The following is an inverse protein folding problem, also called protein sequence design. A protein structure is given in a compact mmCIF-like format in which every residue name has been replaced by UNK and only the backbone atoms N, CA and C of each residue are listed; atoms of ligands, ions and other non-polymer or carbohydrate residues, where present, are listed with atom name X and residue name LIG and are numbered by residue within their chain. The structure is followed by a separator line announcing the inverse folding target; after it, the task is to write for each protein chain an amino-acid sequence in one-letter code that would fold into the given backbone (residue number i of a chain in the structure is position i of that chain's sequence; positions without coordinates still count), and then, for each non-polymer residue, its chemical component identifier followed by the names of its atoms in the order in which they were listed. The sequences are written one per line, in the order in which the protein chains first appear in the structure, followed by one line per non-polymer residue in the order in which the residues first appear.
data_IF_924966359515
#
_entry.id   IF_924966359515
#
_cell.length_a   1.000
_cell.length_b   1.000
_cell.length_c   1.000
_cell.angle_alpha   90.00
_cell.angle_beta   90.00
_cell.angle_gamma   90.00
#
_symmetry.space_group_name_H-M   'P 1'
#
loop_
_entity.id
_entity.type
_entity.pdbx_description
1 polymer ?
#
# COMPACT_ATOMS: atom_id res chain seq x y z
N UNK A 1 27.38 31.56 15.12
CA UNK A 1 27.92 29.86 15.18
C UNK A 1 28.94 30.21 14.66
N UNK A 2 30.32 30.02 14.61
CA UNK A 2 30.89 29.41 13.49
C UNK A 2 31.21 28.71 11.98
N UNK A 3 30.56 29.11 11.18
CA UNK A 3 30.22 28.52 9.75
C UNK A 3 31.54 27.18 9.63
N UNK A 4 30.97 25.72 10.21
CA UNK A 4 32.17 24.72 10.02
C UNK A 4 32.43 24.26 8.53
N UNK A 5 31.49 24.58 7.48
CA UNK A 5 31.19 24.46 5.99
C UNK A 5 32.12 25.30 5.39
N UNK A 6 32.98 25.10 4.83
CA UNK A 6 33.81 26.26 3.67
C UNK A 6 32.88 26.06 2.30
N UNK A 7 32.85 27.41 1.79
CA UNK A 7 32.25 27.06 0.21
C UNK A 7 33.34 27.30 -0.73
N UNK A 8 33.20 26.41 -1.30
CA UNK A 8 34.31 25.99 -2.48
C UNK A 8 33.77 26.18 -4.04
N UNK A 9 34.62 26.24 -4.78
CA UNK A 9 33.83 25.83 -6.12
C UNK A 9 33.91 24.65 -6.42
N UNK A 10 32.94 23.86 -6.99
CA UNK A 10 32.45 22.54 -7.42
C UNK A 10 33.70 22.10 -8.46
N UNK A 11 33.94 20.75 -8.09
CA UNK A 11 35.01 20.20 -8.94
C UNK A 11 34.48 19.35 -10.00
N UNK A 12 33.12 19.10 -10.15
CA UNK A 12 31.99 18.44 -10.93
C UNK A 12 31.50 19.17 -12.08
N UNK A 13 32.03 19.12 -13.39
CA UNK A 13 30.93 20.09 -14.41
C UNK A 13 29.29 19.46 -14.02
N UNK A 14 28.45 20.34 -14.08
CA UNK A 14 27.39 20.40 -14.07
C UNK A 14 26.72 20.80 -12.05
N UNK A 15 27.59 20.86 -11.22
CA UNK A 15 27.44 21.37 -10.01
C UNK A 15 27.42 22.85 -10.14
N UNK A 16 26.98 23.52 -9.47
CA UNK A 16 26.98 24.84 -8.95
C UNK A 16 27.39 25.44 -7.89
N UNK A 17 27.39 24.73 -6.64
CA UNK A 17 27.45 24.74 -5.25
C UNK A 17 28.46 23.76 -4.78
N UNK A 18 28.95 24.37 -3.81
CA UNK A 18 30.19 23.40 -3.15
C UNK A 18 30.43 23.65 -1.55
N UNK A 19 30.21 22.50 -0.69
CA UNK A 19 30.72 23.00 0.46
C UNK A 19 31.77 21.62 0.96
N UNK A 20 32.90 22.31 1.32
CA UNK A 20 33.74 21.42 1.98
C UNK A 20 33.91 21.24 4.01
N UNK A 21 34.11 20.49 4.61
CA UNK A 21 34.71 20.41 5.56
C UNK A 21 35.57 19.68 6.26
N UNK A 22 36.34 19.86 7.14
CA UNK A 22 37.30 18.56 7.57
C UNK A 22 36.70 18.41 8.97
N UNK A 23 36.81 17.00 9.23
CA UNK A 23 36.39 16.42 11.05
C UNK A 23 37.34 16.82 11.50
N UNK A 24 37.08 16.15 12.60
CA UNK A 24 38.65 16.87 14.05
C UNK A 24 39.39 15.18 13.92
N UNK A 25 38.62 13.82 13.03
CA UNK A 25 39.26 12.93 13.03
C UNK A 25 40.62 13.22 11.32
N UNK A 26 40.19 13.95 10.92
CA UNK A 26 40.94 14.26 9.61
C UNK A 26 40.45 13.88 8.55
N UNK A 27 38.97 13.64 8.59
CA UNK A 27 38.20 12.74 7.41
C UNK A 27 37.39 14.41 6.23
N UNK A 28 37.96 14.44 5.29
CA UNK A 28 37.28 15.47 4.15
C UNK A 28 35.51 15.17 3.67
N UNK A 29 35.38 16.03 4.17
CA UNK A 29 33.11 15.80 3.51
C UNK A 29 33.04 16.78 2.25
N UNK A 30 32.48 16.43 1.25
CA UNK A 30 32.57 17.38 0.50
C UNK A 30 30.68 17.24 0.08
N UNK A 31 30.31 18.52 -0.42
CA UNK A 31 28.73 18.44 -0.27
C UNK A 31 28.74 19.02 -1.75
N UNK A 32 28.46 18.62 -3.19
CA UNK A 32 28.14 19.42 -4.31
C UNK A 32 26.60 19.70 -4.68
N UNK A 33 25.96 20.69 -5.09
CA UNK A 33 24.52 20.93 -5.65
C UNK A 33 24.54 21.16 -6.75
N UNK A 34 23.46 20.98 -7.78
CA UNK A 34 23.19 21.40 -8.73
C UNK A 34 21.78 21.76 -8.55
N UNK A 35 21.40 22.73 -8.84
CA UNK A 35 19.93 23.67 -8.38
C UNK A 35 18.80 23.29 -9.22
N UNK A 36 19.47 23.18 -10.93
CA UNK A 36 18.25 22.61 -11.75
C UNK A 36 17.69 21.20 -11.74
N UNK A 37 18.87 20.33 -11.31
CA UNK A 37 18.20 19.08 -11.36
C UNK A 37 17.96 18.67 -10.17
N UNK A 38 17.91 19.43 -8.89
CA UNK A 38 17.93 19.07 -7.44
C UNK A 38 19.00 17.59 -7.15
N UNK A 39 19.80 18.10 -7.72
CA UNK A 39 21.06 16.40 -7.45
C UNK A 39 22.32 17.12 -6.57
N UNK A 40 22.09 16.25 -5.69
CA UNK A 40 23.21 16.42 -4.47
C UNK A 40 24.06 15.27 -4.48
N UNK A 41 25.38 15.70 -4.66
CA UNK A 41 26.36 14.34 -4.82
C UNK A 41 27.31 14.78 -3.27
N UNK A 42 27.07 13.57 -2.25
CA UNK A 42 28.24 13.55 -1.01
C UNK A 42 29.06 13.20 -1.30
N UNK A 43 30.47 13.00 -0.76
CA UNK A 43 31.90 13.15 -0.74
C UNK A 43 32.14 12.30 0.68
N UNK A 44 32.70 11.66 0.76
CA UNK A 44 33.28 11.25 1.93
C UNK A 44 34.37 10.67 2.01
N UNK A 45 35.72 11.34 2.36
CA UNK A 45 37.23 10.40 2.26
C UNK A 45 37.35 10.83 3.80
N UNK A 46 37.30 8.91 3.95
CA UNK A 46 37.97 8.41 5.22
C UNK A 46 39.40 8.66 5.22
N UNK A 47 40.35 9.15 6.22
CA UNK A 47 41.52 8.74 6.47
C UNK A 47 41.45 7.97 7.34
N UNK A 48 41.15 7.36 7.91
CA UNK A 48 41.03 5.90 8.61
C UNK A 48 41.35 4.60 7.48
N UNK A 49 40.72 5.23 6.33
CA UNK A 49 40.61 3.88 5.07
C UNK A 49 41.65 4.19 4.45
N UNK A 50 42.87 5.17 4.77
CA UNK A 50 43.80 5.54 3.48
C UNK A 50 43.39 6.21 2.78
N UNK A 51 42.29 7.53 3.13
CA UNK A 51 41.92 8.14 2.37
C UNK A 51 40.93 7.99 1.04
N UNK A 52 40.58 6.55 1.74
CA UNK A 52 39.26 6.21 0.25
C UNK A 52 38.05 7.09 0.70
N UNK A 53 37.65 7.14 -1.15
CA UNK A 53 36.70 8.35 -0.99
C UNK A 53 35.38 7.89 -1.83
N UNK A 54 34.35 7.66 -1.14
CA UNK A 54 32.81 7.63 -1.29
C UNK A 54 32.23 8.49 -1.94
N UNK A 55 31.74 8.14 -2.50
CA UNK A 55 30.17 9.09 -3.15
C UNK A 55 29.09 8.52 -3.29
N UNK A 56 28.28 9.36 -3.19
CA UNK A 56 26.59 9.00 -3.22
C UNK A 56 25.93 9.84 -4.07
N UNK A 57 25.62 9.94 -5.07
CA UNK A 57 24.51 10.75 -6.05
C UNK A 57 22.95 10.77 -5.18
N UNK A 58 22.45 11.54 -4.78
CA UNK A 58 21.17 12.01 -4.12
C UNK A 58 20.46 12.98 -5.60
N UNK A 59 18.92 12.36 -5.59
CA UNK A 59 18.42 13.05 -6.65
C UNK A 59 17.33 12.99 -6.38
N UNK A 60 16.98 14.31 -5.50
CA UNK A 60 15.32 14.75 -4.79
C UNK A 60 14.55 13.60 -3.63
N UNK A 61 15.56 13.37 -3.14
CA UNK A 61 15.44 12.33 -1.85
C UNK A 61 15.71 10.95 -2.20
N UNK A 62 16.35 10.71 -3.32
CA UNK A 62 16.20 9.35 -4.18
C UNK A 62 18.13 9.47 -4.49
N UNK A 63 18.67 7.96 -3.83
CA UNK A 63 19.93 7.72 -3.61
C UNK A 63 20.04 6.95 -5.52
N UNK A 64 20.51 7.91 -6.28
CA UNK A 64 20.90 7.22 -7.84
C UNK A 64 22.01 6.83 -7.93
N UNK A 65 22.87 6.67 -7.06
CA UNK A 65 24.57 5.94 -7.49
C UNK A 65 25.23 6.03 -6.30
N UNK A 66 25.80 4.57 -5.71
CA UNK A 66 26.70 4.58 -4.60
C UNK A 66 27.99 4.03 -5.22
N UNK A 67 29.18 4.92 -5.04
CA UNK A 67 30.84 4.12 -5.79
C UNK A 67 31.53 4.70 -4.65
N UNK A 68 32.53 3.62 -4.42
CA UNK A 68 33.43 4.24 -4.42
C UNK A 68 34.62 4.51 -4.95
N UNK A 69 34.97 5.59 -5.12
CA UNK A 69 36.06 5.89 -6.22
C UNK A 69 37.29 5.56 -6.35
N UNK A 70 37.73 5.32 -5.12
CA UNK A 70 39.33 5.17 -4.84
C UNK A 70 39.10 3.22 -5.37
N UNK A 71 38.09 2.10 -5.54
CA UNK A 71 38.44 1.20 -6.07
C UNK A 71 37.66 1.35 -7.51
N UNK A 72 36.67 2.15 -8.40
CA UNK A 72 36.20 2.20 -9.58
C UNK A 72 34.93 1.25 -9.33
N UNK A 73 34.74 1.05 -8.33
CA UNK A 73 33.50 -0.31 -8.16
C UNK A 73 31.84 0.57 -7.75
N UNK A 74 30.99 0.10 -7.90
CA UNK A 74 29.45 0.42 -7.33
C UNK A 74 30.03 -0.07 -5.69
N UNK A 75 29.40 0.44 -4.60
CA UNK A 75 29.40 -0.10 -3.37
C UNK A 75 28.56 1.18 -2.79
N UNK A 76 28.41 -0.23 -1.63
CA UNK A 76 26.93 0.41 -0.55
C UNK A 76 27.51 1.62 0.25
N UNK A 77 27.29 2.95 -0.25
CA UNK A 77 27.91 3.84 0.87
C UNK A 77 27.45 3.89 2.36
N UNK A 78 26.17 3.74 2.46
CA UNK A 78 25.15 3.89 3.79
C UNK A 78 26.10 4.00 4.70
N UNK A 79 27.15 3.13 4.83
CA UNK A 79 27.74 2.34 6.49
C UNK A 79 29.11 4.01 6.55
N UNK A 80 30.14 3.97 5.33
CA UNK A 80 30.13 5.18 5.64
C UNK A 80 30.08 6.51 5.89
N UNK A 81 28.75 7.30 5.23
CA UNK A 81 28.16 8.20 5.14
C UNK A 81 27.41 8.67 6.75
N UNK A 82 26.70 7.54 6.31
CA UNK A 82 25.60 7.46 7.98
C UNK A 82 26.43 8.39 9.01
N UNK A 83 27.87 7.85 9.82
CA UNK A 83 28.56 8.33 10.60
C UNK A 83 28.40 9.82 10.83
N UNK A 84 28.73 10.70 9.73
CA UNK A 84 28.76 12.36 9.02
C UNK A 84 27.32 12.64 9.18
N UNK A 85 26.55 12.18 9.44
CA UNK A 85 25.15 12.44 8.98
C UNK A 85 24.87 13.61 10.01
N UNK A 86 25.43 13.80 11.01
CA UNK A 86 25.17 15.01 11.84
C UNK A 86 26.10 15.74 11.68
N UNK A 87 27.30 15.85 10.76
CA UNK A 87 27.92 17.17 9.80
C UNK A 87 26.99 17.16 8.57
N UNK A 88 26.64 16.48 8.14
CA UNK A 88 25.89 17.28 6.69
C UNK A 88 24.60 18.02 7.23
N UNK A 89 23.68 17.33 8.43
CA UNK A 89 23.11 18.56 8.47
C UNK A 89 23.13 19.57 9.27
N UNK A 90 24.23 20.12 9.59
CA UNK A 90 24.61 21.40 9.38
C UNK A 90 25.12 21.75 8.30
N UNK A 91 25.08 21.43 6.83
CA UNK A 91 25.41 22.44 6.08
C UNK A 91 24.20 23.73 6.04
N UNK A 92 24.83 24.69 5.32
CA UNK A 92 24.01 26.07 5.34
C UNK A 92 23.18 26.27 4.46
N UNK A 93 23.05 25.39 3.14
CA UNK A 93 22.21 25.80 1.90
C UNK A 93 20.64 24.84 2.09
N UNK A 94 19.57 25.43 2.61
CA UNK A 94 18.30 24.78 2.83
C UNK A 94 18.00 23.59 1.77
N UNK A 95 17.74 24.42 -0.20
CA UNK A 95 17.67 23.60 -1.00
C UNK A 95 18.57 22.45 -0.79
N UNK A 96 19.92 22.40 -0.62
CA UNK A 96 20.70 21.32 -0.64
C UNK A 96 20.25 20.29 0.06
N UNK A 97 19.71 20.59 1.27
CA UNK A 97 19.20 19.48 2.51
C UNK A 97 17.67 19.31 2.21
N UNK A 98 17.10 20.20 1.67
CA UNK A 98 15.72 19.46 1.02
C UNK A 98 15.72 18.88 -0.11
N UNK A 99 16.80 18.84 -0.57
CA UNK A 99 17.29 17.71 -1.89
C UNK A 99 17.96 16.53 -1.64
N UNK A 100 18.44 16.80 -0.86
CA UNK A 100 19.10 15.30 0.28
C UNK A 100 17.65 14.79 0.78
N UNK A 101 16.66 15.45 1.20
CA UNK A 101 15.13 14.38 1.70
C UNK A 101 15.32 13.85 2.82
N UNK A 102 16.05 13.84 3.94
CA UNK A 102 16.28 12.60 4.87
C UNK A 102 17.14 11.23 4.44
N UNK A 103 17.64 11.00 3.60
CA UNK A 103 18.39 10.28 2.79
C UNK A 103 19.98 10.29 3.91
N UNK A 104 20.13 8.33 4.38
CA UNK A 104 21.25 8.73 5.18
C UNK A 104 21.08 9.10 6.23
N UNK A 105 19.37 9.69 6.86
CA UNK A 105 19.28 10.47 8.10
C UNK A 105 19.36 11.55 8.56
N UNK A 106 19.84 11.72 7.23
CA UNK A 106 20.28 13.90 7.00
C UNK A 106 18.78 14.54 7.17
N UNK A 107 18.57 15.60 8.29
CA UNK A 107 17.59 16.02 8.50
C UNK A 107 18.01 17.39 8.51
N UNK A 108 17.34 18.65 7.91
CA UNK A 108 17.77 20.08 8.39
C UNK A 108 16.95 20.30 9.68
N UNK A 109 17.81 20.86 10.77
CA UNK A 109 18.17 20.88 11.95
C UNK A 109 16.64 21.31 12.39
N UNK A 110 15.75 22.55 11.73
CA UNK A 110 14.58 22.68 12.07
C UNK A 110 13.33 21.33 11.78
N UNK A 111 13.71 19.84 11.23
CA UNK A 111 12.93 19.47 10.56
C UNK A 111 12.74 18.00 12.28
N UNK A 112 14.26 18.15 12.62
CA UNK A 112 13.31 17.10 14.22
C UNK A 112 12.54 17.60 14.86
N UNK A 113 11.81 18.49 14.95
CA UNK A 113 10.38 18.68 16.11
C UNK A 113 9.24 18.42 15.18
N UNK A 114 9.36 18.40 14.00
CA UNK A 114 8.10 17.78 12.84
C UNK A 114 8.31 16.16 12.50
N UNK A 115 9.63 16.15 12.52
CA UNK A 115 9.74 14.66 12.25
C UNK A 115 9.05 13.30 13.30
N UNK A 116 8.91 13.84 14.39
CA UNK A 116 8.25 13.36 15.58
C UNK A 116 6.79 13.05 15.35
N UNK A 117 6.04 14.33 15.09
CA UNK A 117 4.78 14.86 14.71
C UNK A 117 4.27 13.93 13.45
N UNK A 118 5.53 13.90 12.28
CA UNK A 118 5.00 13.11 11.12
C UNK A 118 5.28 11.42 11.20
N UNK A 119 6.14 11.31 12.62
CA UNK A 119 6.65 9.73 12.29
C UNK A 119 5.41 9.33 13.37
N UNK A 120 4.20 9.76 13.60
CA UNK A 120 3.08 9.17 14.55
C UNK A 120 1.93 9.29 13.17
N UNK A 121 2.05 10.20 11.99
CA UNK A 121 1.31 9.57 10.73
C UNK A 121 1.91 8.83 9.80
N UNK A 122 3.19 9.04 10.14
CA UNK A 122 4.01 7.99 8.50
C UNK A 122 4.18 7.15 9.02
N UNK A 123 4.19 6.13 10.43
CA UNK A 123 3.86 4.86 10.93
C UNK A 123 2.82 4.26 10.79
N UNK A 124 2.02 5.32 10.56
CA UNK A 124 0.61 4.60 10.11
C UNK A 124 0.90 4.22 8.52
N UNK A 125 0.93 3.17 8.25
CA UNK A 125 0.53 2.60 7.14
C UNK A 125 0.93 3.15 5.72
N UNK A 126 2.05 3.24 5.21
CA UNK A 126 2.22 2.71 3.72
C UNK A 126 1.48 3.98 2.57
N UNK A 127 1.20 4.95 2.56
CA UNK A 127 1.12 5.74 1.29
C UNK A 127 2.02 5.88 0.87
N UNK A 128 2.58 5.38 -0.34
CA UNK A 128 3.98 5.83 -1.35
C UNK A 128 3.73 7.89 -1.38
N UNK A 129 5.21 8.08 -1.39
CA UNK A 129 5.09 9.65 -1.60
C UNK A 129 4.92 9.91 -2.96
N UNK A 130 3.64 10.74 -3.22
CA UNK A 130 3.02 11.23 -4.35
C UNK A 130 3.98 12.08 -4.83
N UNK A 131 4.99 12.23 -5.69
CA UNK A 131 5.59 13.30 -6.05
C UNK A 131 4.42 14.11 -6.73
N UNK A 132 4.71 15.51 -6.50
CA UNK A 132 3.62 17.04 -7.29
C UNK A 132 3.29 16.23 -8.40
N UNK A 133 4.08 15.99 -9.37
CA UNK A 133 3.73 15.69 -10.76
C UNK A 133 3.40 14.27 -11.17
N UNK A 134 3.16 13.38 -10.25
CA UNK A 134 2.75 12.13 -10.23
C UNK A 134 0.90 12.01 -10.53
N UNK A 135 0.32 12.72 -10.67
CA UNK A 135 -1.22 13.07 -10.27
C UNK A 135 -1.44 13.66 -11.60
N UNK A 136 -0.49 14.43 -12.27
CA UNK A 136 -0.52 14.79 -13.27
C UNK A 136 -0.64 14.13 -14.87
N UNK A 137 0.41 13.18 -14.76
CA UNK A 137 0.85 11.61 -15.61
C UNK A 137 -0.02 10.68 -15.47
N UNK A 138 -0.48 10.43 -14.40
CA UNK A 138 -1.18 9.15 -14.05
C UNK A 138 -0.35 7.84 -13.80
N UNK A 139 0.77 8.24 -13.38
CA UNK A 139 1.59 7.51 -13.14
C UNK A 139 1.63 6.42 -11.82
N UNK A 140 1.02 5.44 -11.97
CA UNK A 140 0.95 4.94 -10.68
C UNK A 140 1.72 3.93 -10.67
N UNK A 141 3.11 4.05 -9.79
CA UNK A 141 4.25 3.53 -9.47
C UNK A 141 4.02 2.56 -8.02
N UNK A 142 2.83 1.94 -8.25
CA UNK A 142 2.53 0.76 -6.89
C UNK A 142 3.11 -0.84 -7.57
N UNK A 143 3.93 -1.13 -6.31
CA UNK A 143 4.82 -2.57 -5.84
C UNK A 143 3.02 -3.46 -5.96
N UNK A 144 3.42 -4.72 -5.98
CA UNK A 144 2.07 -5.46 -6.24
C UNK A 144 1.27 -5.57 -4.68
N UNK A 145 2.18 -5.40 -3.63
CA UNK A 145 1.61 -4.92 -2.25
C UNK A 145 0.71 -4.48 -2.42
N UNK A 146 1.25 -3.36 -2.85
CA UNK A 146 0.19 -1.87 -2.38
C UNK A 146 -1.29 -1.59 -3.51
N UNK A 147 -1.12 -2.63 -4.81
CA UNK A 147 -2.00 -2.89 -5.56
C UNK A 147 -3.33 -4.05 -5.00
N UNK A 148 -2.63 -4.40 -4.54
CA UNK A 148 -3.94 -5.72 -3.72
C UNK A 148 -4.50 -4.83 -2.25
N UNK A 149 -3.61 -4.17 -1.44
CA UNK A 149 -4.36 -3.19 -0.50
C UNK A 149 -5.51 -2.32 -0.84
N UNK A 150 -4.73 -1.71 -2.13
CA UNK A 150 -5.81 -0.96 -3.02
C UNK A 150 -7.04 -1.58 -3.93
N UNK A 151 -6.51 -2.61 -4.64
CA UNK A 151 -7.62 -2.54 -4.77
C UNK A 151 -8.90 -3.65 -3.16
N UNK A 152 -8.06 -3.80 -1.82
CA UNK A 152 -8.91 -4.53 -1.26
C UNK A 152 -9.96 -3.29 -0.42
N UNK A 153 -8.83 -2.09 -0.57
CA UNK A 153 -9.67 -0.75 -0.12
C UNK A 153 -10.94 -0.53 -1.10
N UNK A 154 -10.96 -0.40 -2.02
CA UNK A 154 -11.44 0.32 -3.47
C UNK A 154 -12.53 -1.16 -3.29
N UNK A 155 -12.21 -2.28 -3.07
CA UNK A 155 -13.51 -3.37 -2.77
C UNK A 155 -14.03 -2.93 -1.73
N UNK A 156 -13.47 -2.37 -0.87
CA UNK A 156 -14.33 -2.11 0.73
C UNK A 156 -15.06 -0.85 0.43
N UNK A 157 -14.87 -0.22 -0.02
CA UNK A 157 -15.09 1.02 -0.32
C UNK A 157 -16.43 1.43 -1.55
N UNK A 158 -16.21 0.65 -2.92
CA UNK A 158 -17.18 0.03 -3.45
C UNK A 158 -18.36 -0.71 -3.16
N UNK A 159 -18.23 -1.29 -1.83
CA UNK A 159 -19.33 -2.13 -0.97
C UNK A 159 -20.72 -1.15 -0.64
N UNK A 160 -20.44 -0.05 -0.83
CA UNK A 160 -21.34 0.66 -0.25
C UNK A 160 -21.85 0.67 1.18
N UNK A 161 -22.87 1.36 2.20
CA UNK A 161 -23.25 0.97 3.27
C UNK A 161 -23.59 -0.25 3.74
N UNK A 162 -23.36 -0.44 5.19
CA UNK A 162 -24.12 -1.72 5.02
C UNK A 162 -25.17 -2.34 5.15
N UNK A 163 -26.19 -1.13 4.94
CA UNK A 163 -27.84 -1.21 4.93
C UNK A 163 -27.85 -1.09 3.25
N UNK A 164 -27.45 -0.82 2.17
CA UNK A 164 -27.26 -1.02 0.69
C UNK A 164 -27.13 -2.71 0.55
N UNK A 165 -26.10 -2.98 1.50
CA UNK A 165 -25.42 -4.64 1.03
C UNK A 165 -26.56 -5.67 1.75
N UNK A 166 -27.27 -5.25 2.96
CA UNK A 166 -28.25 -6.28 3.33
C UNK A 166 -29.57 -5.78 2.68
N UNK A 167 -30.02 -4.67 2.27
CA UNK A 167 -31.29 -4.30 1.46
C UNK A 167 -31.25 -4.97 0.27
N UNK A 168 -29.71 -5.10 -0.74
CA UNK A 168 -29.75 -5.90 -2.05
C UNK A 168 -29.99 -7.71 -1.78
N UNK A 169 -29.28 -7.66 -0.47
CA UNK A 169 -28.84 -9.05 -0.13
C UNK A 169 -30.68 -9.79 0.33
N UNK A 170 -31.51 -9.25 0.74
CA UNK A 170 -32.90 -9.81 1.40
C UNK A 170 -33.91 -9.44 0.10
N UNK A 171 -34.10 -8.50 -0.89
CA UNK A 171 -34.38 -8.65 -1.79
C UNK A 171 -34.25 -9.97 -2.85
N UNK A 172 -33.04 -10.11 -3.28
CA UNK A 172 -32.55 -11.03 -4.22
C UNK A 172 -32.96 -12.96 -3.19
N UNK A 173 -32.58 -12.96 -1.91
CA UNK A 173 -33.40 -13.89 -1.11
C UNK A 173 -34.74 -14.10 -1.62
N UNK A 174 -35.78 -12.69 -1.14
CA UNK A 174 -36.89 -12.83 -1.00
C UNK A 174 -37.39 -13.39 -2.79
N UNK A 175 -36.83 -12.40 -3.64
CA UNK A 175 -37.05 -13.36 -5.36
C UNK A 175 -36.79 -14.95 -5.33
N UNK A 176 -36.10 -15.53 -4.87
CA UNK A 176 -35.61 -16.81 -4.95
C UNK A 176 -36.55 -17.38 -3.96
N UNK A 177 -37.01 -17.13 -3.05
CA UNK A 177 -38.33 -17.56 -1.91
C UNK A 177 -39.65 -17.69 -2.99
N UNK A 178 -39.80 -16.48 -3.20
CA UNK A 178 -41.23 -16.71 -4.39
C UNK A 178 -41.11 -17.06 -5.40
N UNK A 179 -39.45 -17.80 -5.87
CA UNK A 179 -39.13 -18.34 -6.92
C UNK A 179 -39.76 -19.53 -6.95
N UNK A 180 -39.22 -20.13 -6.04
CA UNK A 180 -39.01 -21.34 -5.24
C UNK A 180 -40.62 -21.97 -4.76
N UNK A 181 -41.24 -21.19 -3.71
CA UNK A 181 -42.49 -21.53 -3.33
C UNK A 181 -43.34 -21.72 -4.87
N UNK A 182 -43.50 -20.39 -5.20
CA UNK A 182 -43.95 -20.82 -7.02
C UNK A 182 -44.08 -22.00 -7.89
N UNK A 183 -42.85 -22.42 -7.85
CA UNK A 183 -42.20 -23.45 -8.95
C UNK A 183 -43.18 -24.57 -8.23
N UNK A 184 -42.83 -25.20 -6.95
CA UNK A 184 -43.28 -26.08 -5.53
C UNK A 184 -44.98 -26.17 -5.77
N UNK A 185 -45.21 -24.87 -6.00
CA UNK A 185 -46.57 -24.56 -5.69
C UNK A 185 -47.43 -25.48 -7.43
N UNK A 186 -46.65 -25.00 -8.52
CA UNK A 186 -46.83 -25.20 -10.12
C UNK A 186 -47.06 -27.20 -10.03
N UNK A 187 -45.77 -27.50 -9.48
CA UNK A 187 -46.12 -28.71 -8.63
C UNK A 187 -46.95 -29.68 -7.74
N UNK A 188 -47.35 -28.96 -7.12
CA UNK A 188 -48.23 -29.19 -6.22
C UNK A 188 -49.51 -29.18 -7.05
N UNK A 189 -50.27 -28.19 -7.64
CA UNK A 189 -51.57 -27.68 -8.66
C UNK A 189 -51.04 -29.54 -9.71
N UNK A 190 -49.96 -29.29 -9.98
CA UNK A 190 -49.94 -30.90 -11.08
C UNK A 190 -50.20 -32.22 -11.06
N UNK A 191 -49.91 -32.64 -9.66
CA UNK A 191 -49.62 -33.78 -8.72
C UNK A 191 -50.85 -34.09 -7.85
N UNK A 192 -51.11 -32.93 -7.19
CA UNK A 192 -52.25 -32.63 -5.82
C UNK A 192 -51.33 -33.62 -4.94
N UNK A 193 -50.34 -33.92 -5.08
CA UNK A 193 -49.28 -34.88 -4.00
C UNK A 193 -48.54 -33.87 -2.77
N UNK A 194 -49.08 -34.18 -1.66
CA UNK A 194 -48.22 -33.35 -0.21
C UNK A 194 -46.46 -34.21 -0.18
N UNK A 195 -46.39 -35.56 -0.72
CA UNK A 195 -45.22 -35.88 -0.91
C UNK A 195 -44.39 -35.78 -1.40
N UNK A 196 -44.88 -35.25 -2.92
CA UNK A 196 -44.48 -34.84 -4.03
C UNK A 196 -44.24 -33.21 -3.92
N UNK A 197 -44.66 -32.26 -3.57
CA UNK A 197 -44.30 -31.12 -2.66
C UNK A 197 -43.35 -30.98 -1.77
N UNK A 198 -43.66 -31.93 -0.91
CA UNK A 198 -42.35 -32.04 -0.06
C UNK A 198 -41.04 -31.92 -0.05
N UNK A 199 -41.05 -33.29 -1.28
CA UNK A 199 -39.52 -33.47 -1.77
C UNK A 199 -39.02 -32.41 -3.07
N UNK A 200 -40.32 -32.08 -3.33
CA UNK A 200 -39.95 -30.40 -4.39
C UNK A 200 -38.97 -29.32 -3.46
N UNK A 201 -40.06 -29.08 -2.69
CA UNK A 201 -39.62 -27.81 -1.55
C UNK A 201 -38.18 -28.19 -1.25
N UNK A 202 -38.28 -29.68 -0.36
CA UNK A 202 -36.31 -29.79 0.20
C UNK A 202 -35.66 -29.68 -1.38
N UNK A 203 -35.67 -30.06 -2.53
CA UNK A 203 -34.39 -30.47 -3.90
C UNK A 203 -34.34 -28.82 -3.98
N UNK A 204 -35.56 -27.91 -4.02
CA UNK A 204 -35.54 -26.55 -4.59
C UNK A 204 -34.70 -25.83 -3.05
N UNK A 205 -34.61 -26.15 -1.81
CA UNK A 205 -34.07 -25.85 -1.14
C UNK A 205 -32.53 -25.95 -1.05
N UNK A 206 -32.09 -26.82 -1.89
CA UNK A 206 -30.87 -27.62 -2.11
C UNK A 206 -30.26 -26.68 -3.64
N UNK A 207 -30.99 -27.17 -4.32
CA UNK A 207 -30.59 -26.47 -5.43
C UNK A 207 -30.50 -25.07 -5.22
N UNK A 208 -31.16 -23.89 -4.84
CA UNK A 208 -31.71 -22.94 -4.28
C UNK A 208 -29.57 -22.35 -3.79
N UNK A 209 -29.67 -22.91 -2.87
CA UNK A 209 -28.27 -22.76 -1.84
C UNK A 209 -26.86 -23.49 -2.91
N UNK A 210 -27.09 -24.39 -3.93
CA UNK A 210 -25.87 -24.61 -4.63
C UNK A 210 -25.69 -23.76 -5.64
N UNK A 211 -26.87 -23.01 -6.04
CA UNK A 211 -26.80 -21.80 -6.97
C UNK A 211 -26.14 -20.41 -6.55
N UNK A 212 -26.76 -20.35 -5.32
CA UNK A 212 -26.10 -19.01 -4.67
C UNK A 212 -24.49 -19.63 -4.11
N UNK A 213 -24.17 -20.57 -4.12
CA UNK A 213 -22.40 -21.13 -3.97
C UNK A 213 -21.99 -20.84 -5.37
N UNK A 214 -22.12 -21.57 -6.41
CA UNK A 214 -21.69 -21.82 -7.42
C UNK A 214 -21.50 -20.64 -8.21
N UNK A 215 -22.90 -19.98 -8.79
CA UNK A 215 -23.15 -19.21 -9.67
C UNK A 215 -22.80 -17.94 -9.28
N UNK A 216 -23.63 -16.86 -7.72
CA UNK A 216 -23.45 -16.35 -7.23
C UNK A 216 -22.40 -15.78 -6.20
N UNK A 217 -21.20 -16.65 -6.30
CA UNK A 217 -20.10 -16.69 -5.07
C UNK A 217 -21.00 -16.49 -3.99
N UNK A 218 -21.79 -16.31 -3.37
CA UNK A 218 -22.02 -15.80 -2.10
C UNK A 218 -22.08 -16.49 -0.78
N UNK A 219 -21.92 -16.54 0.13
CA UNK A 219 -22.50 -17.35 0.96
C UNK A 219 -23.58 -18.24 1.13
N UNK A 220 -23.47 -19.36 1.02
CA UNK A 220 -25.20 -19.97 1.36
C UNK A 220 -26.07 -19.28 2.24
N UNK A 221 -27.13 -19.20 2.57
CA UNK A 221 -27.66 -18.42 3.60
C UNK A 221 -28.49 -19.68 4.21
N UNK A 222 -27.82 -20.48 5.17
CA UNK A 222 -27.87 -21.59 5.63
C UNK A 222 -29.53 -21.83 6.47
N UNK A 223 -29.92 -20.55 6.49
CA UNK A 223 -31.74 -20.29 6.91
C UNK A 223 -32.85 -20.01 5.90
N UNK A 224 -31.87 -19.70 4.80
CA UNK A 224 -32.92 -20.20 3.72
C UNK A 224 -32.90 -21.68 3.44
N UNK A 225 -32.14 -22.38 3.20
CA UNK A 225 -32.03 -23.65 2.66
C UNK A 225 -32.66 -24.78 4.26
N UNK A 226 -32.58 -24.28 5.73
CA UNK A 226 -32.90 -24.69 6.67
C UNK A 226 -34.40 -24.16 6.28
N UNK A 227 -35.23 -23.16 6.37
CA UNK A 227 -36.07 -23.51 6.43
C UNK A 227 -37.16 -23.99 5.15
N UNK A 228 -36.54 -24.38 3.74
CA UNK A 228 -37.33 -24.98 2.98
C UNK A 228 -36.90 -26.61 2.96
N UNK A 229 -35.82 -27.02 3.99
CA UNK A 229 -35.98 -28.27 4.17
C UNK A 229 -36.73 -28.65 4.99
N UNK A 230 -37.24 -27.62 6.31
CA UNK A 230 -38.04 -28.07 7.54
C UNK A 230 -39.50 -28.15 6.83
N UNK A 231 -39.61 -26.70 5.80
CA UNK A 231 -41.05 -27.12 5.50
C UNK A 231 -41.43 -28.06 4.19
N UNK A 232 -40.38 -28.51 3.44
CA UNK A 232 -40.46 -30.03 2.57
C UNK A 232 -40.48 -30.91 3.68
N UNK A 233 -39.72 -31.19 4.49
CA UNK A 233 -40.06 -32.49 5.83
C UNK A 233 -41.59 -32.25 6.43
N UNK A 234 -42.02 -31.07 6.76
CA UNK A 234 -43.07 -31.04 6.94
C UNK A 234 -43.95 -31.26 6.05
N UNK A 235 -44.16 -30.87 4.95
CA UNK A 235 -45.16 -31.57 4.05
C UNK A 235 -45.07 -32.95 3.57
N UNK A 236 -43.61 -33.32 3.35
CA UNK A 236 -43.55 -34.85 3.39
C UNK A 236 -44.38 -35.77 4.36
N UNK A 237 -43.87 -35.47 5.50
CA UNK A 237 -44.40 -36.23 6.20
C UNK A 237 -45.68 -36.15 6.97
N UNK A 238 -46.69 -35.04 6.67
CA UNK A 238 -48.25 -34.56 6.42
C UNK A 238 -48.89 -35.28 5.46
N UNK A 239 -47.91 -35.43 4.02
CA UNK A 239 -48.87 -35.85 3.21
C UNK A 239 -48.03 -37.48 3.18
N UNK A 240 -47.29 -38.53 3.80
CA UNK A 240 -47.27 -39.39 4.07
C UNK A 240 -48.01 -40.27 5.12
N UNK A 241 -48.08 -39.62 6.32
CA UNK A 241 -48.88 -40.11 7.35
C UNK A 241 -50.04 -39.97 7.01
N UNK A 242 -51.12 -38.38 6.39
CA UNK A 242 -52.40 -38.19 6.28
C UNK A 242 -53.45 -38.45 5.41
N UNK A 243 -52.83 -38.78 4.30
CA UNK A 243 -52.94 -38.52 2.66
C UNK A 243 -52.51 -39.87 1.93
#
# INVERSE_FOLDING_TARGET
MKQIWRKQKPRTPGFIRSFTMETPLGDVLEAEFNFHERLVRLSAEIKAERGRIYNSTIRNGVVMQEKDMTAGRVYPVFRKIWPFREFFSLLPDKDMLASIGGCYEIYPPQAENQSERKSWEEKGFGEPFSTKYDSIFGIIRETRFQRWRRKRREARLSRGTRWERFKRRFWGDVQDICLGLGLCGVVYYAYYDYVILGFSLASFGMLAGLLDFLVRKRSVLMTKVLSFLSLGSYFFYTGYVYF
#
